data_IF_531006866749
#
_entry.id   IF_531006866749
#
_cell.length_a   1.000
_cell.length_b   1.000
_cell.length_c   1.000
_cell.angle_alpha   90.00
_cell.angle_beta   90.00
_cell.angle_gamma   90.00
#
_symmetry.space_group_name_H-M   'P 1'
#
loop_
_entity.id
_entity.type
_entity.pdbx_description
1 polymer ?
#
# COMPACT_ATOMS: atom_id res chain seq x y z
N UNK A 1 23.71 2.30 -17.61
CA UNK A 1 22.70 1.76 -18.18
C UNK A 1 21.90 0.78 -16.95
N UNK A 2 23.00 0.05 -16.59
CA UNK A 2 22.23 -0.53 -15.69
C UNK A 2 21.65 0.17 -14.08
N UNK A 3 22.18 1.05 -13.63
CA UNK A 3 21.28 1.98 -12.56
C UNK A 3 19.89 2.17 -12.74
N UNK A 4 19.81 2.64 -14.07
CA UNK A 4 17.93 3.05 -14.94
C UNK A 4 17.44 1.76 -14.81
N UNK A 5 17.75 0.51 -15.14
CA UNK A 5 16.90 -0.61 -15.41
C UNK A 5 16.81 -1.21 -13.58
N UNK A 6 17.72 -1.05 -13.01
CA UNK A 6 17.15 -1.30 -11.48
C UNK A 6 16.19 -0.45 -11.04
N UNK A 7 16.53 0.80 -10.84
CA UNK A 7 15.72 1.60 -10.75
C UNK A 7 13.81 1.33 -11.05
N UNK A 8 13.91 1.45 -12.52
CA UNK A 8 12.68 0.60 -13.14
C UNK A 8 11.81 -0.66 -12.56
N UNK A 9 13.00 -1.52 -12.30
CA UNK A 9 12.37 -2.78 -11.85
C UNK A 9 11.89 -2.71 -10.79
N UNK A 10 12.86 -2.20 -9.77
CA UNK A 10 12.15 -1.25 -7.81
C UNK A 10 10.88 -0.76 -8.24
N UNK A 11 10.62 0.04 -9.15
CA UNK A 11 9.06 0.87 -9.31
C UNK A 11 8.30 0.11 -9.52
N UNK A 12 8.30 -1.17 -10.53
CA UNK A 12 7.94 -1.82 -11.01
C UNK A 12 7.60 -3.57 -9.93
N UNK A 13 8.34 -3.62 -9.31
CA UNK A 13 7.81 -4.53 -8.21
C UNK A 13 6.83 -4.14 -7.25
N UNK A 14 6.58 -3.42 -6.55
CA UNK A 14 5.11 -2.45 -5.96
C UNK A 14 4.12 -2.56 -7.10
N UNK A 15 3.94 -2.21 -8.28
CA UNK A 15 2.90 -2.49 -9.41
C UNK A 15 2.75 -3.92 -9.38
N UNK A 16 3.57 -4.79 -9.46
CA UNK A 16 3.68 -6.37 -9.61
C UNK A 16 2.81 -7.42 -8.60
N UNK A 17 3.57 -6.57 -7.57
CA UNK A 17 2.95 -7.18 -6.25
C UNK A 17 1.41 -7.10 -5.81
N UNK A 18 1.05 -5.92 -6.45
CA UNK A 18 -0.51 -5.44 -6.13
C UNK A 18 -0.87 -6.17 -7.06
N UNK A 19 -0.86 -6.01 -8.32
CA UNK A 19 -1.88 -7.04 -9.20
C UNK A 19 -1.61 -8.29 -9.11
N UNK A 20 -0.59 -9.21 -8.62
CA UNK A 20 -0.08 -10.39 -7.68
C UNK A 20 -1.16 -10.63 -6.91
N UNK A 21 -1.19 -9.75 -5.39
CA UNK A 21 -2.37 -9.96 -4.55
C UNK A 21 -3.50 -9.69 -4.91
N UNK A 22 -4.17 -8.67 -5.81
CA UNK A 22 -5.78 -8.57 -6.72
C UNK A 22 -6.36 -9.64 -7.20
N UNK A 23 -5.52 -10.14 -7.91
CA UNK A 23 -5.22 -11.44 -9.27
C UNK A 23 -5.84 -12.42 -8.55
N UNK A 24 -4.94 -12.65 -7.36
CA UNK A 24 -5.07 -14.00 -6.44
C UNK A 24 -6.07 -14.00 -5.25
N UNK A 25 -6.82 -12.86 -4.86
CA UNK A 25 -7.17 -12.55 -3.98
C UNK A 25 -9.00 -12.91 -4.08
N UNK A 26 -9.31 -13.54 -3.70
CA UNK A 26 -10.94 -14.16 -3.71
C UNK A 26 -11.35 -12.89 -3.90
N UNK A 27 -12.69 -12.93 -4.62
CA UNK A 27 -13.59 -11.93 -4.53
C UNK A 27 -14.18 -11.44 -2.91
N UNK A 28 -14.17 -10.68 -2.44
CA UNK A 28 -15.45 -10.40 -1.26
C UNK A 28 -16.62 -10.77 -1.36
N UNK A 29 -17.13 -12.00 -0.73
CA UNK A 29 -18.11 -12.41 -0.91
C UNK A 29 -19.19 -11.52 -0.25
N UNK A 30 -20.37 -11.03 -0.66
CA UNK A 30 -21.56 -10.48 -0.29
C UNK A 30 -22.64 -11.28 0.89
N UNK A 31 -22.15 -12.50 0.73
CA UNK A 31 -22.89 -13.30 1.65
C UNK A 31 -22.43 -13.70 3.09
N UNK A 32 -22.87 -13.67 4.00
CA UNK A 32 -22.57 -14.35 5.22
C UNK A 32 -21.83 -15.73 4.90
N UNK A 33 -20.77 -15.72 5.40
CA UNK A 33 -19.95 -17.10 5.73
C UNK A 33 -19.28 -17.31 6.70
N UNK A 34 -19.78 -18.76 7.68
CA UNK A 34 -19.29 -18.69 8.90
C UNK A 34 -17.23 -19.32 8.78
N UNK A 35 -16.38 -18.68 9.48
CA UNK A 35 -15.19 -18.51 9.76
C UNK A 35 -13.87 -18.10 8.93
N UNK A 36 -15.04 -17.49 7.90
CA UNK A 36 -14.15 -16.31 6.82
C UNK A 36 -14.60 -14.59 7.16
N UNK A 37 -13.95 -13.76 6.97
CA UNK A 37 -13.69 -12.39 6.81
C UNK A 37 -14.30 -12.01 5.67
N UNK A 38 -15.99 -12.04 5.42
CA UNK A 38 -16.63 -11.62 3.96
C UNK A 38 -16.77 -9.74 4.34
N UNK A 39 -17.43 -9.13 2.58
CA UNK A 39 -17.65 -8.26 2.71
C UNK A 39 -18.58 -8.28 3.14
N UNK A 40 -19.98 -8.61 3.79
CA UNK A 40 -20.47 -8.76 4.86
C UNK A 40 -20.48 -8.36 6.15
N UNK A 41 -19.44 -8.96 6.83
CA UNK A 41 -19.12 -8.87 8.35
C UNK A 41 -17.96 -7.42 8.52
N UNK A 42 -17.30 -6.73 6.98
CA UNK A 42 -16.78 -5.68 7.35
C UNK A 42 -18.07 -4.93 7.72
N UNK A 43 -19.35 -4.65 6.85
CA UNK A 43 -20.45 -3.86 6.97
C UNK A 43 -21.30 -4.28 7.95
N UNK A 44 -21.22 -5.25 8.70
CA UNK A 44 -22.31 -5.38 9.85
C UNK A 44 -21.87 -5.67 11.08
N UNK A 45 -20.45 -5.58 11.14
CA UNK A 45 -19.16 -5.82 12.34
C UNK A 45 -19.07 -6.70 12.78
N UNK A 46 -19.65 -7.99 12.24
CA UNK A 46 -19.28 -9.15 12.66
C UNK A 46 -17.72 -9.70 13.51
N UNK A 47 -17.90 -10.02 14.18
CA UNK A 47 -16.53 -10.87 15.58
C UNK A 47 -16.18 -12.28 15.18
N UNK A 48 -16.03 -11.64 13.73
CA UNK A 48 -15.21 -13.10 13.48
C UNK A 48 -13.79 -13.74 14.19
N UNK A 49 -13.53 -14.54 14.91
CA UNK A 49 -12.34 -15.27 15.25
C UNK A 49 -11.43 -15.78 14.13
N UNK A 50 -10.57 -15.22 13.48
CA UNK A 50 -9.84 -15.79 12.87
C UNK A 50 -8.70 -16.10 13.39
N UNK A 51 -7.81 -17.15 12.94
CA UNK A 51 -6.07 -16.73 13.55
C UNK A 51 -5.36 -15.96 13.03
N UNK A 52 -6.52 -14.76 11.85
CA UNK A 52 -5.38 -13.78 11.51
C UNK A 52 -5.54 -12.77 11.88
N UNK A 53 -5.98 -12.92 13.33
CA UNK A 53 -6.60 -11.37 14.44
C UNK A 53 -5.10 -10.74 15.16
N UNK A 54 -4.81 -9.98 14.15
CA UNK A 54 -3.51 -9.42 14.86
C UNK A 54 -4.53 -7.67 15.55
N UNK A 55 -4.15 -7.84 16.76
CA UNK A 55 -4.97 -6.86 17.58
C UNK A 55 -4.78 -5.37 17.21
N UNK A 56 -3.83 -5.14 15.97
CA UNK A 56 -3.73 -3.63 15.28
C UNK A 56 -4.62 -3.44 14.57
N UNK A 57 -4.87 -4.73 13.86
CA UNK A 57 -5.99 -4.52 13.10
C UNK A 57 -7.36 -4.31 13.06
N UNK A 58 -7.93 -4.66 14.99
CA UNK A 58 -9.07 -4.04 15.00
C UNK A 58 -8.74 -2.68 15.73
N UNK A 59 -7.70 -2.20 16.57
CA UNK A 59 -7.14 -1.04 16.65
C UNK A 59 -7.35 0.21 15.70
N UNK A 60 -7.08 -0.67 14.38
CA UNK A 60 -6.81 0.45 13.51
C UNK A 60 -8.39 0.62 12.94
N UNK A 61 -9.34 -0.51 12.66
CA UNK A 61 -10.27 -0.62 12.61
C UNK A 61 -11.22 1.10 12.43
N UNK A 62 -11.26 1.31 13.43
CA UNK A 62 -12.31 2.55 13.60
C UNK A 62 -11.35 3.73 13.21
N UNK A 63 -10.37 3.94 13.24
CA UNK A 63 -9.41 5.01 12.39
C UNK A 63 -9.77 4.83 11.05
N UNK A 64 -9.77 3.61 10.30
CA UNK A 64 -9.62 3.38 9.26
C UNK A 64 -11.06 3.27 8.54
N UNK A 65 -11.83 2.96 8.59
CA UNK A 65 -13.16 3.38 9.16
C UNK A 65 -13.95 4.85 8.79
N UNK A 66 -12.98 5.64 9.44
CA UNK A 66 -13.43 6.69 9.89
C UNK A 66 -12.69 7.77 8.44
N UNK A 67 -11.61 7.38 8.51
CA UNK A 67 -10.96 7.88 7.11
C UNK A 67 -11.50 7.69 5.62
N UNK A 68 -11.87 6.08 6.12
CA UNK A 68 -12.57 6.38 4.47
C UNK A 68 -14.12 6.92 4.30
N UNK A 69 -15.12 6.70 5.37
CA UNK A 69 -15.88 7.86 5.84
C UNK A 69 -16.01 9.34 5.23
N UNK A 70 -14.48 10.24 6.04
CA UNK A 70 -14.59 11.06 6.03
C UNK A 70 -14.25 11.39 4.28
N UNK A 71 -13.43 10.16 3.54
CA UNK A 71 -13.24 10.48 1.89
C UNK A 71 -14.46 10.14 1.24
N UNK A 72 -15.36 9.55 1.70
CA UNK A 72 -16.62 8.66 1.11
C UNK A 72 -17.76 10.58 0.75
N UNK A 73 -17.52 11.14 2.31
CA UNK A 73 -18.33 12.52 2.28
C UNK A 73 -18.12 13.36 1.06
N UNK A 74 -16.94 13.37 0.51
CA UNK A 74 -15.89 14.03 -0.53
C UNK A 74 -16.72 13.17 -2.27
N UNK A 75 -17.40 12.34 -1.92
CA UNK A 75 -17.90 11.09 -2.94
C UNK A 75 -17.09 10.34 -3.42
N UNK A 76 -17.51 9.64 -4.39
CA UNK A 76 -16.49 8.16 -5.02
C UNK A 76 -15.44 8.67 -5.74
N UNK A 77 -15.49 10.50 -6.59
CA UNK A 77 -14.80 10.89 -7.59
C UNK A 77 -13.63 11.26 -6.56
N UNK A 78 -13.49 11.97 -5.37
CA UNK A 78 -12.94 12.07 -4.21
C UNK A 78 -11.61 10.99 -3.85
N UNK A 79 -12.36 10.15 -3.26
CA UNK A 79 -11.68 9.21 -2.75
C UNK A 79 -11.13 8.21 -3.75
N UNK A 80 -11.38 8.30 -5.14
CA UNK A 80 -10.89 7.89 -6.43
C UNK A 80 -9.28 8.40 -7.03
N UNK A 81 -9.40 9.81 -6.68
CA UNK A 81 -8.37 11.03 -6.87
C UNK A 81 -7.04 10.92 -5.74
N UNK A 82 -7.78 10.92 -4.64
CA UNK A 82 -6.99 10.36 -3.16
C UNK A 82 -6.03 9.21 -3.70
N UNK A 83 -7.12 8.30 -3.92
CA UNK A 83 -5.79 7.12 -3.60
C UNK A 83 -5.49 6.79 -5.18
N UNK A 84 -5.67 7.56 -6.47
CA UNK A 84 -4.82 7.58 -7.32
C UNK A 84 -3.13 8.31 -7.05
N UNK A 85 -3.71 9.79 -6.42
CA UNK A 85 -2.55 10.68 -6.35
C UNK A 85 -1.27 10.14 -5.45
N UNK A 86 -2.05 9.05 -3.94
CA UNK A 86 -1.26 8.52 -3.18
C UNK A 86 -0.65 7.14 -3.76
N UNK A 87 -1.42 6.50 -4.11
CA UNK A 87 -0.51 5.13 -4.96
C UNK A 87 0.30 5.17 -6.20
N UNK A 88 0.05 6.09 -7.13
CA UNK A 88 0.22 6.09 -8.26
C UNK A 88 1.64 7.28 -8.73
N UNK A 89 1.08 8.74 -7.90
CA UNK A 89 2.19 9.89 -7.28
C UNK A 89 3.12 9.62 -6.14
N UNK A 90 2.77 9.95 -5.20
CA UNK A 90 3.20 10.08 -3.95
C UNK A 90 4.28 8.86 -3.53
N UNK A 91 3.75 7.29 -3.52
CA UNK A 91 4.63 6.51 -3.31
C UNK A 91 5.66 6.42 -4.67
N UNK A 92 5.74 6.80 -5.40
CA UNK A 92 6.43 6.47 -6.86
C UNK A 92 7.49 7.62 -6.61
N UNK A 93 6.68 8.52 -6.19
CA UNK A 93 7.92 10.17 -6.32
C UNK A 93 8.97 9.46 -4.95
N UNK A 94 8.23 9.08 -3.54
CA UNK A 94 8.73 8.93 -2.59
C UNK A 94 10.23 7.83 -2.70
N UNK A 95 9.87 7.01 -3.30
CA UNK A 95 11.08 5.88 -3.74
C UNK A 95 11.44 6.31 -4.83
N UNK A 96 11.28 7.22 -5.33
CA UNK A 96 12.73 7.87 -6.63
C UNK A 96 12.88 8.94 -5.45
N UNK A 97 12.47 9.85 -4.87
CA UNK A 97 13.65 10.23 -3.89
C UNK A 97 14.60 9.72 -2.94
N UNK A 98 13.93 8.73 -1.97
CA UNK A 98 14.79 7.47 -1.81
C UNK A 98 16.25 7.33 -2.18
N UNK A 99 16.04 7.19 -3.82
CA UNK A 99 16.29 6.43 -3.88
C UNK A 99 17.59 7.18 -4.93
N UNK A 100 17.42 8.23 -4.99
CA UNK A 100 18.33 9.35 -5.66
C UNK A 100 19.14 9.65 -4.37
N UNK A 101 18.90 9.74 -2.86
CA UNK A 101 19.59 10.22 -1.80
C UNK A 101 20.29 9.08 -1.70
N UNK A 102 19.69 7.75 -1.49
CA UNK A 102 20.85 6.66 -1.27
C UNK A 102 21.99 6.67 -2.16
N UNK A 103 21.54 7.04 -3.58
CA UNK A 103 22.98 6.90 -4.35
C UNK A 103 23.09 7.98 -4.72
N UNK A 104 22.98 9.26 -4.01
CA UNK A 104 24.01 10.09 -3.68
C UNK A 104 25.00 10.22 -2.82
N UNK A 105 24.25 9.90 -1.66
CA UNK A 105 25.36 9.40 -0.67
C UNK A 105 26.35 8.33 -0.71
N UNK A 106 25.84 7.31 -1.61
CA UNK A 106 26.76 6.65 -2.12
C UNK A 106 27.54 7.09 -2.52
N UNK A 107 27.66 8.03 -3.58
CA UNK A 107 28.54 8.37 -4.22
C UNK A 107 29.60 9.82 -3.57
N UNK A 108 28.95 9.96 -2.75
CA UNK A 108 29.56 11.06 -1.96
C UNK A 108 30.73 10.40 -0.95
N UNK A 109 30.20 9.01 0.10
CA UNK A 109 31.00 8.31 0.76
C UNK A 109 32.84 7.41 -0.57
N UNK A 110 32.10 7.21 -1.70
CA UNK A 110 33.10 6.88 -2.78
C UNK A 110 33.92 7.93 -2.50
N UNK A 111 33.66 9.01 -2.76
CA UNK A 111 34.21 10.26 -3.39
C UNK A 111 35.52 10.54 -2.08
N UNK A 112 34.79 10.45 -1.24
CA UNK A 112 36.13 11.06 0.51
C UNK A 112 36.62 9.55 0.43
N UNK A 113 36.31 8.37 0.10
CA UNK A 113 37.12 7.36 0.31
C UNK A 113 38.17 7.26 -0.35
N UNK A 114 38.01 7.87 -1.46
CA UNK A 114 39.22 8.30 -2.47
C UNK A 114 40.52 9.20 -2.35
N UNK A 115 40.09 10.22 -1.50
CA UNK A 115 40.54 11.34 -1.10
C UNK A 115 41.55 10.99 0.25
N UNK A 116 41.07 9.78 0.96
CA UNK A 116 42.28 9.16 2.18
C UNK A 116 43.11 8.47 1.45
#
# INVERSE_FOLDING_TARGET
MKAGLLTLLLALLPLAFSYYLNATSSAPTTRYVPGRCTRYCTLHGCRHATRANSPAYFQLRPVYGATIAALMLGGGSLYAAVNIGFYLVLIPALLCWLTYGALRNARLIRHLRNQL
#
